data_IF_231900002697
#
_entry.id   IF_231900002697
#
_cell.length_a   1.000
_cell.length_b   1.000
_cell.length_c   1.000
_cell.angle_alpha   90.00
_cell.angle_beta   90.00
_cell.angle_gamma   90.00
#
_symmetry.space_group_name_H-M   'P 1'
#
loop_
_entity.id
_entity.type
_entity.pdbx_description
1 polymer ?
#
# COMPACT_ATOMS: atom_id res chain seq x y z
N UNK A 1 -16.40 -7.51 14.51
CA UNK A 1 -16.56 -8.29 13.33
C UNK A 1 -14.65 -8.87 13.46
N UNK A 2 -14.93 -10.55 13.92
CA UNK A 2 -13.70 -11.27 14.34
C UNK A 2 -12.65 -10.92 13.34
N UNK A 3 -10.97 -10.67 14.01
CA UNK A 3 -9.68 -10.65 13.15
C UNK A 3 -9.10 -11.63 12.34
N UNK A 4 -10.19 -13.00 12.52
CA UNK A 4 -9.71 -13.95 11.33
C UNK A 4 -10.42 -13.43 9.82
N UNK A 5 -11.41 -13.34 9.75
CA UNK A 5 -12.05 -12.65 8.47
C UNK A 5 -11.55 -11.80 7.73
N UNK A 6 -10.11 -11.09 8.48
CA UNK A 6 -9.49 -10.04 8.16
C UNK A 6 -8.02 -10.19 7.55
N UNK A 7 -7.82 -11.46 8.56
CA UNK A 7 -6.49 -11.80 8.08
C UNK A 7 -6.57 -13.02 6.63
N UNK A 8 -7.48 -13.39 6.16
CA UNK A 8 -8.12 -14.56 5.52
C UNK A 8 -8.45 -14.12 3.86
N UNK A 9 -8.88 -12.64 4.41
CA UNK A 9 -9.27 -11.49 2.62
C UNK A 9 -7.97 -10.88 2.15
N UNK A 10 -7.23 -10.91 3.13
CA UNK A 10 -5.57 -10.05 2.59
C UNK A 10 -4.98 -10.94 2.26
N UNK A 11 -5.24 -12.25 2.29
CA UNK A 11 -4.03 -13.77 2.29
C UNK A 11 -4.54 -13.57 0.59
N UNK A 12 -5.67 -13.40 0.52
CA UNK A 12 -6.46 -13.94 -0.74
C UNK A 12 -6.41 -12.76 -2.22
N UNK A 13 -6.32 -11.52 -1.87
CA UNK A 13 -6.11 -10.64 -2.58
C UNK A 13 -4.57 -10.62 -2.91
N UNK A 14 -3.85 -10.93 -2.10
CA UNK A 14 -2.23 -10.53 -2.38
C UNK A 14 -1.99 -12.34 -3.31
N UNK A 15 -2.35 -13.48 -3.17
CA UNK A 15 -2.81 -14.40 -3.73
C UNK A 15 -2.80 -13.92 -5.62
N UNK A 16 -3.88 -13.76 -5.95
CA UNK A 16 -4.68 -13.08 -6.77
C UNK A 16 -4.27 -12.19 -7.36
N UNK A 17 -3.15 -11.45 -6.67
CA UNK A 17 -2.35 -9.92 -7.30
C UNK A 17 -0.92 -11.15 -8.13
N UNK A 18 -0.47 -11.52 -7.42
CA UNK A 18 0.77 -12.22 -7.47
C UNK A 18 0.35 -13.01 -8.55
N UNK A 19 -0.37 -13.96 -8.69
CA UNK A 19 -1.22 -15.09 -9.85
C UNK A 19 -1.53 -13.97 -11.29
N UNK A 20 -1.76 -13.11 -11.10
CA UNK A 20 -2.58 -12.21 -12.36
C UNK A 20 -1.43 -11.31 -12.75
N UNK A 21 -0.02 -11.16 -11.91
CA UNK A 21 1.37 -10.55 -12.59
C UNK A 21 1.94 -11.49 -13.04
N UNK A 22 2.16 -12.73 -12.92
CA UNK A 22 2.41 -13.28 -13.41
C UNK A 22 1.94 -13.71 -15.36
N UNK A 23 0.95 -14.23 -14.97
CA UNK A 23 0.01 -14.33 -16.14
C UNK A 23 0.41 -12.65 -17.52
N UNK A 24 -0.01 -12.08 -16.58
CA UNK A 24 0.30 -10.50 -17.92
C UNK A 24 1.50 -10.53 -18.20
N UNK A 25 3.09 -11.12 -17.00
CA UNK A 25 4.20 -10.94 -17.83
C UNK A 25 4.59 -12.11 -18.83
N UNK A 26 3.75 -13.68 -18.74
CA UNK A 26 3.92 -14.80 -19.55
C UNK A 26 3.08 -13.65 -21.27
N UNK A 27 2.32 -13.28 -20.50
CA UNK A 27 1.58 -12.52 -22.14
C UNK A 27 1.93 -11.65 -22.65
N UNK A 28 2.56 -10.65 -22.01
CA UNK A 28 3.81 -9.58 -22.48
C UNK A 28 4.62 -10.87 -23.28
N UNK A 29 5.54 -11.61 -23.01
CA UNK A 29 6.80 -12.18 -23.90
C UNK A 29 5.68 -13.00 -24.60
N UNK A 30 4.57 -13.95 -24.97
CA UNK A 30 3.66 -14.29 -25.89
C UNK A 30 3.63 -13.24 -27.28
N UNK A 31 3.16 -12.05 -26.82
CA UNK A 31 3.52 -10.83 -27.46
C UNK A 31 4.45 -10.55 -28.29
N UNK A 32 5.73 -10.66 -27.38
CA UNK A 32 7.13 -10.19 -27.92
C UNK A 32 6.94 -11.25 -29.11
N UNK A 33 6.85 -12.84 -28.90
CA UNK A 33 7.67 -13.54 -29.39
C UNK A 33 6.56 -13.71 -30.80
N UNK A 34 5.64 -13.29 -31.30
CA UNK A 34 4.56 -13.49 -32.13
C UNK A 34 4.15 -12.26 -32.65
N UNK A 35 5.07 -11.40 -33.76
CA UNK A 35 4.25 -10.77 -34.37
C UNK A 35 2.22 -11.21 -34.46
N UNK A 36 1.42 -10.31 -33.61
CA UNK A 36 -0.18 -10.91 -33.64
C UNK A 36 -0.70 -12.04 -34.45
N UNK A 37 0.14 -12.51 -34.72
CA UNK A 37 -0.38 -14.21 -35.33
C UNK A 37 -0.25 -14.98 -34.58
N UNK A 38 -0.39 -14.68 -33.14
CA UNK A 38 0.52 -16.32 -32.23
C UNK A 38 -2.10 -16.16 -31.68
N UNK A 39 -2.31 -14.85 -31.50
CA UNK A 39 -4.12 -14.99 -31.07
C UNK A 39 -4.55 -15.56 -32.51
N UNK A 40 -4.42 -15.55 -33.48
CA UNK A 40 -5.20 -16.12 -34.62
C UNK A 40 -5.34 -17.85 -35.01
N UNK A 41 -4.12 -18.38 -34.68
CA UNK A 41 -4.18 -19.68 -34.65
C UNK A 41 -3.78 -20.54 -33.35
N UNK A 42 -3.91 -20.06 -31.66
CA UNK A 42 -4.16 -20.52 -30.61
C UNK A 42 -4.70 -21.92 -30.15
N UNK A 43 -4.39 -22.83 -30.34
CA UNK A 43 -4.98 -23.70 -30.08
C UNK A 43 -4.39 -24.44 -28.88
N UNK A 44 -5.34 -24.71 -28.20
CA UNK A 44 -5.98 -24.97 -26.47
C UNK A 44 -5.31 -25.66 -26.43
N UNK A 45 -5.54 -27.20 -27.25
CA UNK A 45 -5.15 -28.64 -26.73
C UNK A 45 -3.59 -28.96 -27.15
N UNK A 46 -2.94 -28.27 -27.93
CA UNK A 46 -2.16 -28.51 -28.71
C UNK A 46 -0.70 -27.64 -27.62
N UNK A 47 -1.30 -26.76 -27.07
CA UNK A 47 -0.61 -25.38 -25.60
C UNK A 47 -0.80 -25.88 -24.39
N UNK A 48 -1.51 -27.30 -24.41
CA UNK A 48 -1.65 -27.20 -22.53
C UNK A 48 -0.72 -27.90 -21.69
N UNK A 49 0.19 -28.42 -22.42
CA UNK A 49 1.50 -28.52 -22.17
C UNK A 49 2.71 -27.45 -21.51
N UNK A 50 2.43 -26.26 -22.30
CA UNK A 50 2.83 -25.14 -21.92
C UNK A 50 2.05 -24.25 -20.61
N UNK A 51 0.90 -24.31 -21.21
CA UNK A 51 -0.01 -23.68 -19.66
C UNK A 51 0.25 -24.33 -18.56
N UNK A 52 0.08 -25.37 -18.72
CA UNK A 52 0.62 -26.37 -17.51
C UNK A 52 2.13 -25.61 -16.57
N UNK A 53 3.07 -26.08 -17.62
CA UNK A 53 4.85 -25.33 -17.17
C UNK A 53 4.19 -23.60 -16.51
N UNK A 54 3.65 -23.24 -17.17
CA UNK A 54 3.72 -21.55 -16.88
C UNK A 54 2.98 -21.44 -15.98
N UNK A 55 1.35 -22.03 -15.23
CA UNK A 55 0.85 -22.27 -14.13
C UNK A 55 2.16 -22.64 -13.02
N UNK A 56 2.41 -23.75 -13.41
CA UNK A 56 3.86 -24.49 -12.35
C UNK A 56 4.59 -23.55 -11.54
N UNK A 57 5.11 -22.29 -13.06
CA UNK A 57 6.39 -22.03 -12.64
C UNK A 57 5.74 -20.47 -11.77
N UNK A 58 4.21 -19.92 -11.86
CA UNK A 58 3.94 -19.05 -11.74
C UNK A 58 3.63 -19.21 -9.37
N UNK A 59 2.82 -20.55 -9.67
CA UNK A 59 2.97 -21.17 -8.41
C UNK A 59 4.50 -21.16 -7.31
N UNK A 60 5.29 -21.51 -7.95
CA UNK A 60 6.93 -21.33 -7.28
C UNK A 60 7.18 -19.98 -7.38
N UNK A 61 6.53 -19.23 -7.99
CA UNK A 61 7.01 -17.70 -7.71
C UNK A 61 6.27 -17.17 -6.74
N UNK A 62 5.05 -17.47 -6.97
CA UNK A 62 4.28 -17.36 -5.68
C UNK A 62 4.28 -17.53 -4.03
N UNK A 63 5.02 -18.64 -4.24
CA UNK A 63 5.68 -19.31 -2.94
C UNK A 63 6.77 -18.40 -2.14
N UNK A 64 7.56 -18.53 -3.24
CA UNK A 64 8.96 -17.37 -2.87
C UNK A 64 8.66 -16.08 -2.38
N UNK A 65 7.97 -15.57 -3.16
CA UNK A 65 7.33 -14.23 -2.52
C UNK A 65 6.44 -14.01 -1.01
N UNK A 66 6.09 -15.12 -1.07
CA UNK A 66 5.23 -15.50 -0.08
C UNK A 66 6.14 -15.61 1.36
N UNK A 67 7.47 -16.59 1.11
CA UNK A 67 8.32 -16.53 2.23
C UNK A 67 9.12 -15.07 2.01
N UNK A 68 9.45 -14.25 0.97
CA UNK A 68 9.99 -12.75 1.09
C UNK A 68 9.00 -12.15 2.20
N UNK A 69 7.99 -12.17 1.85
CA UNK A 69 6.82 -11.36 2.47
C UNK A 69 6.58 -11.66 3.95
N UNK A 70 6.78 -12.76 4.64
CA UNK A 70 6.56 -13.28 5.48
C UNK A 70 7.99 -13.23 6.70
N UNK A 71 9.33 -13.25 5.17
CA UNK A 71 10.36 -12.89 6.47
C UNK A 71 10.75 -11.48 6.17
N UNK A 72 10.39 -10.45 6.31
CA UNK A 72 10.52 -9.02 6.24
C UNK A 72 9.97 -8.36 7.15
N UNK A 73 10.46 -8.14 8.60
CA UNK A 73 9.51 -7.03 9.49
C UNK A 73 9.00 -6.15 9.08
N UNK A 74 7.62 -5.81 9.70
CA UNK A 74 6.85 -4.63 9.03
C UNK A 74 7.51 -3.26 9.46
N UNK A 75 8.51 -2.89 10.18
CA UNK A 75 9.31 -1.88 10.21
C UNK A 75 10.47 -1.53 9.08
N UNK A 76 10.94 -2.76 8.37
CA UNK A 76 11.81 -2.26 6.96
C UNK A 76 10.74 -2.76 5.98
N UNK A 77 9.76 -3.46 5.85
CA UNK A 77 8.36 -2.75 5.32
C UNK A 77 8.03 -1.16 4.85
N UNK A 78 8.29 -0.56 6.30
CA UNK A 78 7.61 0.85 6.12
C UNK A 78 8.62 1.90 5.48
N UNK A 79 9.96 1.16 5.63
CA UNK A 79 11.37 1.94 5.62
C UNK A 79 11.31 1.58 3.51
N UNK A 80 10.95 0.65 2.90
CA UNK A 80 11.30 0.28 1.42
C UNK A 80 9.66 1.11 1.05
N UNK A 81 8.56 1.48 1.30
CA UNK A 81 7.77 1.88 1.14
C UNK A 81 8.10 3.82 1.21
N UNK A 82 8.52 4.21 1.85
CA UNK A 82 8.86 5.69 2.01
C UNK A 82 10.48 5.49 2.27
N UNK A 83 11.19 5.41 1.28
CA UNK A 83 13.15 5.59 1.08
C UNK A 83 13.02 7.22 1.01
N UNK A 84 14.30 7.33 1.63
CA UNK A 84 14.83 8.26 1.80
C UNK A 84 14.13 9.76 2.55
N UNK A 85 13.39 10.72 1.56
CA UNK A 85 13.14 12.09 2.05
C UNK A 85 11.30 12.02 1.64
N UNK A 86 10.76 10.97 1.12
CA UNK A 86 9.26 10.71 1.25
C UNK A 86 8.88 10.29 2.69
N UNK A 87 8.01 11.30 3.06
CA UNK A 87 7.52 11.50 4.07
C UNK A 87 6.29 10.34 4.68
N UNK A 88 5.89 9.09 5.45
CA UNK A 88 4.89 8.63 5.94
C UNK A 88 3.31 9.77 6.50
N UNK A 89 2.40 9.38 5.85
CA UNK A 89 1.24 10.44 5.46
C UNK A 89 0.87 10.69 7.30
N UNK A 90 1.47 10.05 8.58
CA UNK A 90 1.02 10.13 9.73
C UNK A 90 2.49 10.91 10.44
N UNK A 91 3.46 11.47 9.93
CA UNK A 91 4.35 12.21 9.89
C UNK A 91 3.71 13.66 9.51
N UNK A 92 3.30 14.22 8.21
CA UNK A 92 2.55 15.47 7.71
C UNK A 92 1.43 16.23 7.53
N UNK A 93 0.73 14.93 8.07
CA UNK A 93 -1.14 14.83 8.66
C UNK A 93 -1.17 16.52 9.44
N UNK A 94 -0.58 16.76 10.57
CA UNK A 94 -0.93 18.36 10.91
C UNK A 94 -0.31 18.97 9.84
N UNK A 95 0.74 19.12 9.48
CA UNK A 95 1.25 20.24 8.49
C UNK A 95 0.55 20.35 7.77
N UNK A 96 -0.32 18.99 7.04
CA UNK A 96 -1.43 19.65 5.70
C UNK A 96 -2.82 20.00 5.97
N UNK A 97 -3.26 19.63 7.56
CA UNK A 97 -4.84 20.01 8.25
C UNK A 97 -4.44 21.87 8.31
N UNK A 98 -3.01 22.24 8.55
CA UNK A 98 -3.08 23.95 8.49
C UNK A 98 -2.96 24.50 7.35
N UNK A 99 -2.48 23.80 6.48
CA UNK A 99 -2.41 24.39 4.99
C UNK A 99 -3.73 24.54 4.29
N UNK A 100 -4.88 24.29 5.61
CA UNK A 100 -5.99 24.20 4.51
C UNK A 100 -6.66 22.93 3.75
N UNK A 101 -6.34 21.94 3.95
CA UNK A 101 -6.48 20.38 3.06
C UNK A 101 -7.87 20.12 3.39
N UNK A 102 -8.66 20.58 1.85
CA UNK A 102 -10.19 20.58 2.22
C UNK A 102 -10.58 19.66 2.79
N UNK A 103 -11.31 19.21 3.31
CA UNK A 103 -11.97 18.25 4.09
C UNK A 103 -13.32 18.07 4.62
N UNK A 104 -14.39 18.02 3.64
CA UNK A 104 -15.64 18.09 4.12
C UNK A 104 -16.05 17.62 5.14
N UNK A 105 -15.40 16.51 6.23
CA UNK A 105 -15.69 15.92 7.31
C UNK A 105 -15.90 16.92 8.60
N UNK A 106 -14.73 18.09 8.67
CA UNK A 106 -14.60 18.82 9.70
C UNK A 106 -14.13 20.40 9.23
N UNK A 107 -14.39 21.38 9.92
CA UNK A 107 -14.13 22.63 9.88
C UNK A 107 -12.72 22.54 10.61
N UNK A 108 -11.77 23.56 9.78
CA UNK A 108 -10.98 24.20 10.43
C UNK A 108 -10.83 24.41 11.76
N UNK A 109 -11.59 24.97 12.16
CA UNK A 109 -12.14 25.64 13.36
C UNK A 109 -12.30 24.80 14.22
N UNK A 110 -12.71 23.54 14.25
CA UNK A 110 -12.69 22.21 15.21
C UNK A 110 -11.07 21.34 15.06
N UNK A 111 -10.73 21.67 14.13
CA UNK A 111 -8.68 21.28 14.23
C UNK A 111 -8.66 22.19 15.10
N UNK A 112 -8.51 23.44 14.70
CA UNK A 112 -7.61 24.05 15.74
C UNK A 112 -8.14 24.01 17.22
N UNK A 113 -9.83 24.04 17.37
CA UNK A 113 -10.05 24.10 19.15
C UNK A 113 -9.51 22.68 19.69
N UNK A 114 -9.44 21.59 18.60
CA UNK A 114 -9.23 20.19 19.34
C UNK A 114 -8.03 19.67 19.19
N UNK A 115 -7.14 20.20 18.36
CA UNK A 115 -5.39 19.65 18.22
C UNK A 115 -4.41 21.06 18.37
N UNK A 116 -5.26 22.07 18.68
CA UNK A 116 -4.82 22.91 18.70
C UNK A 116 -3.26 23.12 19.38
N UNK A 117 -3.03 22.58 20.67
CA UNK A 117 -2.12 22.32 21.72
C UNK A 117 -1.00 21.32 20.90
N UNK A 118 -1.56 20.55 19.54
CA UNK A 118 -0.47 19.56 18.91
C UNK A 118 0.28 20.41 17.91
N UNK A 119 -0.30 21.67 16.81
CA UNK A 119 -0.30 22.69 16.46
C UNK A 119 0.70 23.21 16.91
N UNK A 120 0.47 23.90 18.00
CA UNK A 120 1.38 24.84 18.90
C UNK A 120 2.44 24.23 18.91
N UNK A 121 2.60 23.02 19.33
CA UNK A 121 3.88 21.92 19.49
C UNK A 121 5.12 21.45 18.41
N UNK A 122 4.06 21.42 17.10
CA UNK A 122 4.61 21.43 16.01
C UNK A 122 5.63 22.86 15.47
N UNK A 123 4.92 23.84 15.91
CA UNK A 123 5.26 25.47 15.47
C UNK A 123 6.32 25.31 16.16
N UNK A 124 6.68 25.27 17.74
CA UNK A 124 7.71 25.35 18.31
C UNK A 124 9.25 24.59 17.64
N UNK A 125 8.38 23.75 17.20
CA UNK A 125 9.99 22.83 16.37
C UNK A 125 10.75 23.28 16.11
N UNK A 126 12.23 23.11 16.08
CA UNK A 126 13.48 24.03 15.38
C UNK A 126 13.57 22.86 13.63
N UNK A 127 13.45 21.72 13.69
CA UNK A 127 13.96 20.78 12.77
C UNK A 127 12.63 19.82 12.15
N UNK A 128 12.62 19.98 11.50
CA UNK A 128 11.47 19.45 10.13
C UNK A 128 11.24 17.76 10.73
N UNK A 129 12.52 17.30 10.88
CA UNK A 129 12.61 15.44 11.59
C UNK A 129 11.84 14.94 12.61
N UNK A 130 12.09 16.48 13.78
CA UNK A 130 11.50 16.48 14.89
C UNK A 130 10.14 16.58 14.80
N UNK A 131 9.70 18.09 14.29
CA UNK A 131 8.13 17.67 13.92
C UNK A 131 7.75 16.96 13.10
N UNK A 132 8.47 16.22 12.37
CA UNK A 132 7.64 14.94 11.90
C UNK A 132 7.52 13.10 12.92
N UNK A 133 9.03 13.59 13.94
CA UNK A 133 8.53 12.45 14.49
C UNK A 133 7.58 12.93 15.58
N UNK A 134 7.27 14.04 16.23
CA UNK A 134 6.18 14.40 17.20
C UNK A 134 5.01 14.48 16.60
N UNK A 135 4.63 14.56 14.80
CA UNK A 135 3.40 14.15 14.56
C UNK A 135 3.05 12.86 14.52
N UNK A 136 4.22 12.21 13.95
CA UNK A 136 3.80 10.45 14.36
C UNK A 136 3.66 10.27 15.44
N UNK A 137 3.91 10.67 16.63
CA UNK A 137 3.37 10.24 17.73
C UNK A 137 2.11 10.73 18.52
N UNK A 138 1.95 11.93 18.11
CA UNK A 138 0.50 12.48 18.48
C UNK A 138 -0.66 11.97 17.77
N UNK A 139 -0.34 11.71 16.12
CA UNK A 139 -1.01 10.79 15.32
C UNK A 139 -1.13 9.38 16.32
N UNK A 140 -0.32 8.79 16.26
CA UNK A 140 -0.83 7.14 16.81
C UNK A 140 -1.35 7.13 18.08
N UNK A 141 -0.77 8.58 19.26
CA UNK A 141 -1.87 8.27 20.45
C UNK A 141 -3.61 8.18 20.18
N UNK A 142 -3.92 9.50 19.02
CA UNK A 142 -5.13 9.48 18.87
C UNK A 142 -5.61 8.27 18.32
N UNK A 143 -5.27 8.16 17.18
CA UNK A 143 -4.92 6.67 16.67
C UNK A 143 -5.50 5.19 16.98
N UNK A 144 -4.75 5.39 18.56
CA UNK A 144 -4.66 4.51 19.56
C UNK A 144 -6.14 3.82 20.41
N UNK A 145 -6.74 5.35 20.54
CA UNK A 145 -8.24 5.40 21.29
C UNK A 145 -9.29 4.67 20.44
N UNK A 146 -9.21 4.59 18.85
CA UNK A 146 -10.25 4.43 17.88
C UNK A 146 -9.59 3.38 17.11
N UNK A 147 -8.64 2.51 17.42
CA UNK A 147 -8.27 1.26 16.18
C UNK A 147 -9.48 0.20 16.77
N UNK A 148 -10.45 0.05 17.29
CA UNK A 148 -11.24 -0.82 17.62
C UNK A 148 -12.73 -0.38 16.71
N UNK A 149 -12.59 1.17 16.01
CA UNK A 149 -13.42 1.76 15.24
C UNK A 149 -13.59 0.85 13.62
N UNK A 150 -14.42 0.92 13.17
CA UNK A 150 -15.08 -0.46 11.86
C UNK A 150 -14.39 0.30 10.87
N UNK A 151 -14.75 2.02 10.67
CA UNK A 151 -14.10 2.67 10.01
C UNK A 151 -12.94 2.85 9.49
N UNK A 152 -12.21 2.83 10.78
CA UNK A 152 -11.13 3.45 10.95
C UNK A 152 -9.97 2.25 10.60
N UNK A 153 -10.79 1.12 11.20
CA UNK A 153 -10.28 -0.83 11.07
C UNK A 153 -10.46 -1.12 9.68
N UNK A 154 -11.50 -0.42 8.87
CA UNK A 154 -11.02 -0.83 7.42
C UNK A 154 -10.49 -0.11 6.24
N UNK A 155 -9.91 1.36 7.30
CA UNK A 155 -9.12 2.21 6.68
C UNK A 155 -7.60 2.01 6.76
N UNK A 156 -6.90 0.98 7.68
CA UNK A 156 -5.82 0.74 8.17
C UNK A 156 -5.38 -0.75 7.18
N UNK A 157 -6.69 -1.56 6.99
CA UNK A 157 -6.10 -2.82 6.47
C UNK A 157 -6.45 -2.41 4.90
N UNK A 158 -7.31 -1.46 4.27
CA UNK A 158 -6.93 -0.70 2.83
C UNK A 158 -4.97 -0.48 2.92
N UNK A 159 -4.86 0.60 3.85
CA UNK A 159 -3.54 0.81 3.79
C UNK A 159 -2.61 -0.49 3.83
N UNK A 160 -2.39 -1.28 5.35
CA UNK A 160 -1.63 -2.19 5.09
C UNK A 160 -1.77 -3.34 4.15
N UNK A 161 -2.71 -3.33 3.59
CA UNK A 161 -2.45 -4.67 1.80
C UNK A 161 -1.82 -3.52 1.00
N UNK A 162 -2.34 -2.14 0.69
CA UNK A 162 -1.76 -1.91 -0.63
C UNK A 162 0.11 -1.35 -0.21
N UNK A 163 0.80 -1.55 1.30
CA UNK A 163 1.89 -1.81 1.87
C UNK A 163 2.30 -3.15 0.69
N UNK A 164 1.81 -3.79 1.02
CA UNK A 164 2.11 -5.06 1.02
C UNK A 164 2.44 -5.68 -0.25
N UNK A 165 1.37 -5.54 -1.07
CA UNK A 165 1.24 -5.39 -2.73
C UNK A 165 2.67 -4.96 -2.91
N UNK A 166 2.79 -3.17 -2.98
CA UNK A 166 3.96 -2.71 -3.55
C UNK A 166 4.86 -3.57 -2.91
N UNK A 167 5.32 -4.43 -1.77
CA UNK A 167 6.24 -4.22 -1.53
C UNK A 167 6.71 -6.09 -2.01
N UNK A 168 5.80 -6.84 -2.63
CA UNK A 168 5.35 -8.15 -3.17
C UNK A 168 5.89 -7.64 -4.52
N UNK A 169 5.90 -6.63 -5.22
CA UNK A 169 5.83 -5.85 -6.49
C UNK A 169 7.45 -5.59 -6.80
N UNK A 170 7.76 -5.14 -5.28
CA UNK A 170 9.25 -4.88 -5.23
C UNK A 170 9.93 -6.34 -5.96
N UNK A 171 9.40 -7.35 -4.95
CA UNK A 171 9.86 -8.57 -4.93
C UNK A 171 9.86 -9.42 -6.26
N UNK A 172 8.55 -9.35 -7.07
CA UNK A 172 8.30 -9.48 -8.40
C UNK A 172 9.26 -8.64 -9.55
N UNK A 173 9.52 -7.60 -9.10
CA UNK A 173 10.67 -6.47 -9.76
C UNK A 173 12.15 -7.40 -9.91
N UNK A 174 12.78 -7.96 -8.67
CA UNK A 174 13.95 -8.14 -8.16
C UNK A 174 13.88 -9.87 -8.90
N UNK A 175 12.75 -10.86 -9.08
CA UNK A 175 12.39 -11.72 -9.91
C UNK A 175 13.03 -11.59 -10.94
N UNK A 176 12.21 -11.00 -11.27
CA UNK A 176 12.36 -10.76 -12.77
C UNK A 176 13.22 -9.85 -13.58
N UNK A 177 13.91 -8.81 -12.83
CA UNK A 177 15.69 -8.30 -13.25
C UNK A 177 16.52 -9.97 -12.90
N UNK A 178 16.39 -10.97 -12.05
CA UNK A 178 17.49 -12.28 -12.43
C UNK A 178 17.37 -12.87 -13.19
N UNK A 179 15.93 -13.12 -13.46
CA UNK A 179 15.36 -13.92 -15.12
C UNK A 179 15.87 -13.03 -15.88
N UNK A 180 15.71 -11.86 -15.88
CA UNK A 180 16.07 -11.41 -17.48
C UNK A 180 17.97 -11.31 -17.71
N UNK A 181 18.35 -12.03 -16.31
CA UNK A 181 20.25 -11.78 -16.48
C UNK A 181 20.84 -13.04 -16.56
N UNK A 182 19.31 -14.21 -17.07
CA UNK A 182 19.89 -15.65 -16.69
C UNK A 182 19.60 -15.83 -18.25
N UNK A 183 19.71 -15.40 -19.33
CA UNK A 183 19.27 -14.98 -20.76
C UNK A 183 18.28 -15.90 -21.24
N UNK A 184 17.58 -16.92 -20.35
CA UNK A 184 16.81 -17.74 -20.56
C UNK A 184 15.18 -17.29 -20.79
N UNK A 185 15.09 -15.79 -19.96
CA UNK A 185 13.78 -14.91 -20.35
C UNK A 185 13.79 -13.49 -20.56
N UNK A 186 14.70 -13.32 -21.57
CA UNK A 186 14.90 -11.85 -21.70
C UNK A 186 14.28 -11.06 -22.31
N UNK A 187 13.31 -10.51 -21.09
CA UNK A 187 12.23 -9.64 -21.91
C UNK A 187 12.18 -8.26 -20.98
N UNK A 188 12.86 -7.23 -21.54
CA UNK A 188 12.71 -6.07 -20.49
C UNK A 188 11.22 -5.44 -20.64
N UNK A 189 10.46 -5.13 -21.20
CA UNK A 189 8.84 -5.05 -21.35
C UNK A 189 8.24 -5.70 -20.17
N UNK A 190 8.90 -6.72 -19.34
CA UNK A 190 8.08 -6.97 -18.27
C UNK A 190 8.32 -6.48 -17.26
N UNK A 191 10.19 -5.77 -17.08
CA UNK A 191 10.53 -4.82 -16.26
C UNK A 191 9.40 -3.31 -15.95
N UNK A 192 9.72 -3.09 -17.70
CA UNK A 192 9.16 -1.53 -17.51
C UNK A 192 7.81 -1.70 -16.97
N UNK A 193 6.34 -3.19 -17.20
CA UNK A 193 5.33 -2.93 -16.99
C UNK A 193 5.14 -3.40 -14.61
N UNK A 194 5.94 -4.08 -14.53
CA UNK A 194 6.88 -3.97 -13.35
C UNK A 194 6.87 -2.28 -12.42
N UNK A 195 8.02 -1.63 -13.00
CA UNK A 195 8.15 -0.44 -12.77
C UNK A 195 6.57 0.44 -12.82
N UNK A 196 6.21 0.67 -13.34
CA UNK A 196 4.48 1.09 -14.20
C UNK A 196 4.07 0.84 -12.79
N UNK A 197 3.40 -0.71 -12.39
CA UNK A 197 3.02 -0.89 -10.90
C UNK A 197 3.49 -0.42 -9.93
N UNK A 198 4.33 -0.67 -9.94
CA UNK A 198 5.32 0.49 -8.73
C UNK A 198 4.96 1.58 -8.36
N UNK A 199 4.66 2.31 -9.30
CA UNK A 199 4.65 4.03 -9.56
C UNK A 199 3.27 3.73 -8.74
N UNK A 200 2.19 3.23 -9.55
CA UNK A 200 1.07 2.81 -9.14
C UNK A 200 0.36 2.75 -7.80
N UNK A 201 0.84 1.96 -7.32
CA UNK A 201 0.93 1.24 -5.78
C UNK A 201 1.83 2.09 -5.01
N UNK A 202 2.90 2.85 -4.88
CA UNK A 202 3.24 3.63 -4.28
C UNK A 202 1.99 4.79 -4.06
N UNK A 203 1.58 5.13 -4.97
CA UNK A 203 0.21 6.68 -4.90
C UNK A 203 -0.70 6.22 -4.36
N UNK A 204 -1.11 5.10 -4.67
CA UNK A 204 -2.08 4.07 -3.84
C UNK A 204 -2.00 3.94 -2.19
N UNK A 205 -0.46 3.27 -1.86
CA UNK A 205 -0.21 3.47 -0.34
C UNK A 205 -0.27 4.55 0.46
N UNK A 206 0.11 5.79 -0.22
CA UNK A 206 0.32 7.20 -0.28
C UNK A 206 -1.40 8.16 0.36
N UNK A 207 -1.82 7.67 -0.69
CA UNK A 207 -3.36 8.20 -0.45
C UNK A 207 -3.98 7.71 0.19
N UNK A 208 -3.75 6.03 0.61
CA UNK A 208 -5.09 5.28 1.27
C UNK A 208 -4.19 5.37 3.24
N UNK A 209 -2.83 5.54 2.91
CA UNK A 209 -2.34 6.13 4.17
C UNK A 209 -2.67 7.18 4.81
N UNK A 210 -3.05 8.30 4.13
CA UNK A 210 -3.83 9.77 4.15
C UNK A 210 -5.23 9.53 4.55
N UNK A 211 -5.73 8.91 4.03
CA UNK A 211 -6.79 8.97 4.32
C UNK A 211 -7.54 8.09 5.68
N UNK A 212 -6.18 7.05 6.10
CA UNK A 212 -6.39 6.60 7.17
C UNK A 212 -5.86 7.57 8.00
N UNK A 213 -5.23 8.49 7.90
CA UNK A 213 -5.12 9.35 8.92
C UNK A 213 -6.26 10.63 9.23
N UNK A 214 -6.69 11.06 7.69
CA UNK A 214 -7.93 11.84 8.13
C UNK A 214 -8.79 11.38 8.42
N UNK A 215 -9.37 9.83 8.43
CA UNK A 215 -10.65 9.26 9.22
C UNK A 215 -10.04 9.00 10.84
N UNK A 216 -9.04 9.08 11.25
CA UNK A 216 -8.82 9.38 12.88
C UNK A 216 -9.19 10.24 13.40
N UNK A 217 -8.27 11.47 12.40
CA UNK A 217 -8.57 12.47 13.24
C UNK A 217 -10.08 12.80 12.76
N UNK A 218 -10.82 12.87 11.87
CA UNK A 218 -12.21 13.39 11.50
C UNK A 218 -12.99 12.92 13.23
N UNK A 219 -12.37 11.60 13.06
CA UNK A 219 -13.63 10.46 14.29
C UNK A 219 -13.12 11.18 15.52
N UNK A 220 -11.65 11.75 15.72
CA UNK A 220 -11.44 12.33 17.21
C UNK A 220 -12.20 13.96 17.42
N UNK A 221 -12.15 14.69 16.46
CA UNK A 221 -12.56 15.91 16.54
C UNK A 221 -14.01 15.80 16.78
N UNK A 222 -14.99 14.59 15.90
CA UNK A 222 -16.26 14.21 16.00
C UNK A 222 -16.62 14.00 17.31
N UNK A 223 -16.24 13.10 17.92
CA UNK A 223 -15.93 12.44 19.20
C UNK A 223 -16.01 13.73 20.25
N UNK A 224 -14.68 14.47 20.63
CA UNK A 224 -14.64 15.44 21.13
C UNK A 224 -15.74 17.07 20.96
N UNK A 225 -16.07 17.09 20.09
CA UNK A 225 -17.64 18.04 19.87
C UNK A 225 -18.73 17.38 20.29
N UNK A 226 -19.22 16.25 19.96
CA UNK A 226 -19.93 15.63 20.69
C UNK A 226 -20.12 15.80 22.17
N UNK A 227 -18.87 15.14 22.62
CA UNK A 227 -18.62 15.35 24.63
C UNK A 227 -18.80 16.87 25.20
N UNK A 228 -18.41 17.80 24.18
CA UNK A 228 -18.12 19.28 24.50
C UNK A 228 -19.88 19.94 24.39
N UNK A 229 -20.46 18.87 23.94
CA UNK A 229 -22.16 19.63 23.43
C UNK A 229 -23.40 18.71 23.96
N UNK A 230 -22.73 17.92 25.06
CA UNK A 230 -23.55 16.89 26.19
C UNK A 230 -23.93 15.76 25.05
N UNK A 231 -23.57 15.25 23.81
CA UNK A 231 -24.38 14.73 23.01
C UNK A 231 -23.76 12.86 23.35
N UNK A 232 -22.78 12.80 24.28
CA UNK A 232 -22.15 11.77 24.55
C UNK A 232 -21.51 11.28 25.35
#
# INVERSE_FOLDING_TARGET
>A
MKSSNIKGYRKAELTYYVIANVLVMIFIKLYEYKKIAFLKDFNLWENIDKICYASLISFVVYIFIYVLDSAIPSQLKWKICFPFKTKKPSAIIFSRLKEKDDDDRFKYSDVEEICGDILKKLNECPTEEERNRISRIEWFRIFSLYDCETKILISKKDYVISRDLLITTWFLLLGTIIFNATSIYRNWWTCVYVLFELVVLYFAVWAKGMRLCKNVIAFHITKEINKKNGLL
#
